data_IF_859807182520
#
_entry.id   IF_859807182520
#
_cell.length_a   1.000
_cell.length_b   1.000
_cell.length_c   1.000
_cell.angle_alpha   90.00
_cell.angle_beta   90.00
_cell.angle_gamma   90.00
#
_symmetry.space_group_name_H-M   'P 1'
#
loop_
_entity.id
_entity.type
_entity.pdbx_description
1 polymer ?
#
# COMPACT_ATOMS: atom_id res chain seq x y z
N UNK A 1 -24.95 16.15 -30.20
CA UNK A 1 -25.69 14.73 -29.90
C UNK A 1 -24.45 14.19 -28.78
N UNK A 2 -24.55 13.27 -27.45
CA UNK A 2 -23.57 13.17 -26.61
C UNK A 2 -23.88 11.83 -25.88
N UNK A 3 -22.59 10.64 -26.18
CA UNK A 3 -23.27 9.58 -25.78
C UNK A 3 -21.87 9.06 -24.72
N UNK A 4 -21.73 7.53 -24.03
CA UNK A 4 -21.28 7.44 -23.27
C UNK A 4 -20.33 6.11 -23.79
N UNK A 5 -18.80 5.63 -23.69
CA UNK A 5 -18.84 4.46 -23.65
C UNK A 5 -17.75 3.69 -22.79
N UNK A 6 -18.51 3.16 -22.61
CA UNK A 6 -17.75 1.99 -21.54
C UNK A 6 -16.83 0.99 -22.50
N UNK A 7 -15.17 1.05 -21.68
CA UNK A 7 -13.80 0.59 -21.94
C UNK A 7 -13.50 -0.40 -21.46
N UNK A 8 -14.51 -1.35 -21.17
CA UNK A 8 -13.34 -2.49 -20.51
C UNK A 8 -12.30 -3.11 -20.69
N UNK A 9 -11.23 -3.47 -20.15
CA UNK A 9 -9.74 -4.38 -19.93
C UNK A 9 -10.29 -5.79 -20.10
N UNK A 10 -11.01 -5.90 -20.95
CA UNK A 10 -11.03 -7.40 -20.92
C UNK A 10 -11.78 -8.05 -22.31
N UNK A 11 -11.24 -7.47 -23.19
CA UNK A 11 -11.35 -7.86 -24.79
C UNK A 11 -10.29 -8.99 -24.86
N UNK A 12 -10.87 -9.97 -25.73
CA UNK A 12 -10.49 -11.44 -26.13
C UNK A 12 -8.87 -10.81 -26.37
N UNK A 13 -8.03 -11.91 -25.91
CA UNK A 13 -6.84 -12.45 -26.16
C UNK A 13 -6.80 -12.69 -27.54
N UNK A 14 -7.47 -13.50 -28.05
CA UNK A 14 -7.68 -13.99 -29.52
C UNK A 14 -7.71 -12.58 -30.61
N UNK A 15 -8.16 -11.24 -30.16
CA UNK A 15 -8.10 -9.89 -31.03
C UNK A 15 -7.29 -9.24 -30.72
N UNK A 16 -7.07 -9.36 -29.45
CA UNK A 16 -5.40 -8.33 -28.92
C UNK A 16 -4.74 -8.98 -28.05
N UNK A 17 -3.78 -9.99 -28.43
CA UNK A 17 -3.14 -10.98 -28.09
C UNK A 17 -1.99 -10.15 -27.49
N UNK A 18 -1.65 -9.04 -27.81
CA UNK A 18 -0.88 -8.13 -27.06
C UNK A 18 -1.58 -6.86 -26.02
N UNK A 19 -2.96 -6.86 -25.78
CA UNK A 19 -3.45 -6.51 -24.44
C UNK A 19 -2.78 -6.38 -22.83
N UNK A 20 -2.45 -5.40 -22.58
CA UNK A 20 -1.55 -5.07 -21.05
C UNK A 20 -2.60 -4.63 -20.25
N UNK A 21 -2.64 -4.29 -18.69
CA UNK A 21 -3.48 -3.90 -18.15
C UNK A 21 -3.95 -2.60 -18.14
N UNK A 22 -2.70 -1.83 -18.31
CA UNK A 22 -2.00 -0.25 -18.66
C UNK A 22 -2.06 -0.31 -20.34
N UNK A 23 -2.45 -1.14 -20.72
CA UNK A 23 -2.36 -0.66 -22.56
C UNK A 23 -3.25 -1.99 -23.52
N UNK A 24 -4.32 -1.12 -23.53
CA UNK A 24 -5.08 -2.28 -24.12
C UNK A 24 -5.73 -1.37 -25.28
N UNK A 25 -6.69 -2.30 -26.44
CA UNK A 25 -7.51 -1.90 -26.85
C UNK A 25 -9.15 -2.53 -26.83
N UNK A 26 -10.37 -2.14 -26.79
CA UNK A 26 -11.39 -2.76 -26.50
C UNK A 26 -12.03 -2.91 -28.16
N UNK A 27 -12.94 -4.24 -28.40
CA UNK A 27 -13.56 -4.07 -29.25
C UNK A 27 -14.66 -3.75 -28.72
N UNK A 28 -15.53 -2.50 -29.11
CA UNK A 28 -17.18 -2.72 -29.46
C UNK A 28 -18.06 -3.55 -30.02
N UNK A 29 -19.34 -3.72 -28.92
CA UNK A 29 -20.20 -4.70 -29.91
C UNK A 29 -20.70 -4.22 -31.53
N UNK A 30 -20.87 -2.65 -31.50
CA UNK A 30 -21.04 -1.87 -32.61
C UNK A 30 -20.07 -0.87 -33.25
N UNK A 31 -19.95 -0.47 -34.41
CA UNK A 31 -19.20 0.76 -34.53
C UNK A 31 -20.01 1.79 -34.24
N UNK A 32 -19.56 2.78 -33.64
CA UNK A 32 -19.84 4.34 -33.29
C UNK A 32 -19.39 5.19 -34.45
N UNK A 33 -20.29 5.82 -35.33
CA UNK A 33 -20.66 6.75 -36.76
C UNK A 33 -20.05 8.03 -35.60
N UNK A 34 -18.97 8.87 -35.94
CA UNK A 34 -18.73 9.93 -35.46
C UNK A 34 -18.23 10.96 -36.72
N UNK A 35 -19.78 11.57 -36.72
CA UNK A 35 -19.63 12.72 -38.34
C UNK A 35 -19.64 13.94 -37.77
N UNK A 36 -18.69 15.13 -38.33
CA UNK A 36 -18.30 15.92 -37.96
C UNK A 36 -16.73 16.11 -37.15
N UNK A 37 -16.55 17.57 -36.22
CA UNK A 37 -16.26 17.72 -34.75
C UNK A 37 -16.30 17.00 -33.44
N UNK A 38 -15.64 16.12 -33.08
CA UNK A 38 -15.99 15.21 -31.80
C UNK A 38 -15.11 15.50 -30.51
N UNK A 39 -15.31 15.53 -29.63
CA UNK A 39 -14.51 16.09 -28.01
C UNK A 39 -14.89 14.94 -27.36
N UNK A 40 -13.49 13.89 -26.76
CA UNK A 40 -13.49 12.94 -25.82
C UNK A 40 -13.40 13.59 -24.22
N UNK A 41 -14.28 12.90 -23.75
CA UNK A 41 -14.12 13.15 -22.59
C UNK A 41 -13.82 12.22 -21.14
N UNK A 42 -12.80 11.97 -20.53
CA UNK A 42 -13.14 11.10 -19.61
C UNK A 42 -14.15 11.48 -18.13
N UNK A 43 -15.07 10.25 -18.38
CA UNK A 43 -16.52 10.65 -17.37
C UNK A 43 -16.01 10.07 -16.17
N UNK A 44 -15.50 8.53 -16.19
CA UNK A 44 -15.28 7.43 -15.06
C UNK A 44 -13.93 6.56 -15.36
N UNK A 45 -13.42 6.01 -14.36
CA UNK A 45 -12.77 4.91 -14.19
C UNK A 45 -12.83 4.26 -12.96
N UNK A 46 -12.81 2.95 -13.09
CA UNK A 46 -13.22 1.92 -12.62
C UNK A 46 -11.66 1.28 -12.39
N UNK A 47 -11.15 0.64 -11.44
CA UNK A 47 -9.77 -0.23 -11.13
C UNK A 47 -10.31 -1.28 -10.46
N UNK A 48 -9.62 -2.39 -9.92
CA UNK A 48 -9.99 -3.23 -9.71
C UNK A 48 -9.02 -2.82 -8.11
N UNK A 49 -9.15 -2.48 -6.79
CA UNK A 49 -8.62 -2.34 -5.56
C UNK A 49 -7.70 -4.29 -5.02
N UNK A 50 -7.27 -4.44 -5.86
CA UNK A 50 -6.25 -6.26 -4.95
C UNK A 50 -5.28 -5.49 -4.81
N UNK A 51 -4.92 -4.29 -5.26
CA UNK A 51 -2.75 -3.92 -5.59
C UNK A 51 -2.29 -4.28 -3.65
N UNK A 52 -1.60 -5.12 -4.00
CA UNK A 52 -0.71 -5.45 -2.59
C UNK A 52 0.10 -4.35 -2.19
N UNK A 53 -0.15 -3.89 -1.09
CA UNK A 53 0.06 -2.76 -0.17
C UNK A 53 1.15 -3.64 0.41
N UNK A 54 1.18 -4.43 0.58
CA UNK A 54 2.15 -5.12 1.78
C UNK A 54 2.80 -6.24 0.76
N UNK A 55 4.07 -6.51 0.01
CA UNK A 55 4.77 -7.47 -0.91
C UNK A 55 5.85 -8.02 -0.01
N UNK A 56 6.51 -8.48 -0.86
CA UNK A 56 7.60 -9.38 -0.50
C UNK A 56 8.91 -8.52 -0.18
N UNK A 57 8.65 -7.04 -0.67
CA UNK A 57 9.93 -6.16 -0.39
C UNK A 57 9.58 -5.52 0.81
N UNK A 58 8.61 -4.89 1.50
CA UNK A 58 8.23 -4.25 3.06
C UNK A 58 7.07 -5.01 3.59
N UNK A 59 6.90 -6.52 3.80
CA UNK A 59 6.42 -7.55 4.25
C UNK A 59 7.13 -7.97 5.98
N UNK A 60 8.40 -7.31 5.72
CA UNK A 60 8.87 -7.31 7.40
C UNK A 60 9.73 -6.69 8.18
N UNK A 61 9.79 -6.54 9.23
CA UNK A 61 10.59 -5.88 10.52
C UNK A 61 11.78 -6.91 11.09
N UNK A 62 12.20 -6.27 12.06
CA UNK A 62 13.28 -6.77 13.01
C UNK A 62 12.78 -6.34 14.11
N UNK A 63 13.26 -7.29 15.20
CA UNK A 63 13.20 -7.12 16.39
C UNK A 63 14.42 -7.42 17.44
N UNK A 64 14.76 -6.28 18.49
CA UNK A 64 15.64 -7.06 19.37
C UNK A 64 15.38 -6.80 20.72
N UNK A 65 15.35 -7.90 22.05
CA UNK A 65 14.78 -7.53 22.74
C UNK A 65 15.83 -8.26 23.78
N UNK A 66 16.65 -7.17 24.72
CA UNK A 66 17.58 -7.22 25.61
C UNK A 66 17.16 -7.33 27.07
N UNK A 67 17.34 -8.65 27.50
CA UNK A 67 17.87 -9.22 28.89
C UNK A 67 18.86 -9.41 29.89
N UNK A 68 19.65 -8.15 29.69
CA UNK A 68 20.32 -8.27 30.64
C UNK A 68 22.05 -8.71 29.60
N UNK A 69 21.60 -9.78 29.13
CA UNK A 69 23.04 -10.24 28.71
C UNK A 69 23.14 -10.96 26.68
N UNK A 70 22.17 -11.46 26.80
CA UNK A 70 21.80 -11.71 24.97
C UNK A 70 20.72 -11.25 24.45
N UNK A 71 21.23 -9.99 23.31
CA UNK A 71 20.26 -9.80 22.33
C UNK A 71 20.58 -10.23 21.09
N UNK A 72 19.34 -11.32 20.56
CA UNK A 72 19.16 -11.58 19.44
C UNK A 72 18.36 -11.28 18.51
N UNK A 73 18.59 -10.70 17.18
CA UNK A 73 17.64 -10.18 16.47
C UNK A 73 17.02 -11.26 15.14
N UNK A 74 15.87 -11.12 15.45
CA UNK A 74 14.48 -11.60 15.18
C UNK A 74 13.77 -11.23 13.85
N UNK A 75 14.01 -11.74 13.00
CA UNK A 75 13.16 -11.13 11.84
C UNK A 75 12.06 -11.86 11.91
N UNK A 76 10.51 -11.07 11.92
CA UNK A 76 9.29 -11.44 11.67
C UNK A 76 9.08 -10.95 10.27
N UNK A 77 7.53 -11.60 9.74
CA UNK A 77 6.79 -11.05 8.86
C UNK A 77 5.37 -11.16 9.24
N UNK A 78 4.61 -9.89 8.20
CA UNK A 78 3.41 -10.07 7.96
C UNK A 78 2.71 -10.58 6.53
N UNK A 79 2.10 -10.77 6.81
CA UNK A 79 1.11 -11.58 5.36
C UNK A 79 1.32 -10.69 4.10
N UNK A 80 2.13 -11.33 2.99
CA UNK A 80 1.82 -10.68 1.48
C UNK A 80 0.25 -10.33 1.47
N UNK A 81 -0.20 -8.86 0.89
CA UNK A 81 -1.64 -8.75 1.24
C UNK A 81 -2.14 -6.96 1.05
N UNK A 82 -3.54 -7.53 0.51
CA UNK A 82 -3.81 -5.85 0.64
C UNK A 82 -5.00 -5.46 1.46
N UNK A 83 -4.45 -4.58 2.79
CA UNK A 83 -4.51 -4.07 3.70
C UNK A 83 -5.14 -2.75 3.96
N UNK A 84 -6.68 -3.09 3.78
CA UNK A 84 -7.74 -1.85 3.29
C UNK A 84 -7.24 0.03 4.57
N UNK A 85 -6.87 -0.79 5.50
CA UNK A 85 -6.62 0.38 6.56
C UNK A 85 -5.05 0.47 6.76
N UNK A 86 -4.46 1.65 7.84
CA UNK A 86 -2.96 1.63 8.79
C UNK A 86 -3.48 0.43 9.62
N UNK A 87 -4.88 0.86 10.19
CA UNK A 87 -5.11 -0.24 11.06
C UNK A 87 -5.19 -1.90 11.08
N UNK A 88 -5.12 -2.31 9.88
CA UNK A 88 -5.27 -3.72 9.90
C UNK A 88 -3.51 -4.11 9.18
N UNK A 89 -2.49 -3.08 9.05
CA UNK A 89 -1.19 -3.43 8.99
C UNK A 89 -0.90 -3.52 10.26
N UNK A 90 -0.84 -2.45 11.70
CA UNK A 90 -0.75 -1.77 12.76
C UNK A 90 -1.31 -3.39 13.17
N UNK A 91 -2.44 -3.85 13.22
CA UNK A 91 -2.72 -4.99 14.01
C UNK A 91 -2.03 -6.22 13.57
N UNK A 92 -1.74 -6.62 12.12
CA UNK A 92 -0.88 -7.40 11.60
C UNK A 92 0.54 -7.66 12.18
N UNK A 93 1.16 -6.17 12.41
CA UNK A 93 2.85 -6.39 13.08
C UNK A 93 2.51 -6.47 14.37
N UNK A 94 1.74 -5.82 14.84
CA UNK A 94 1.24 -6.15 16.82
C UNK A 94 1.12 -7.74 16.76
N UNK A 95 0.16 -8.21 16.29
CA UNK A 95 0.18 -9.97 16.59
C UNK A 95 1.63 -10.57 16.13
N UNK A 96 1.95 -9.92 15.26
CA UNK A 96 3.75 -10.58 14.67
C UNK A 96 4.87 -10.71 16.15
N UNK A 97 4.30 -9.37 16.56
CA UNK A 97 5.86 -8.90 17.41
C UNK A 97 5.11 -10.15 19.21
N UNK A 98 5.93 -10.04 20.28
CA UNK A 98 5.70 -10.97 21.59
C UNK A 98 5.03 -10.15 22.00
N UNK A 99 4.03 -11.20 21.85
CA UNK A 99 3.05 -10.55 23.35
C UNK A 99 2.87 -10.73 24.89
N UNK A 100 4.19 -11.72 25.39
CA UNK A 100 4.50 -12.28 26.60
C UNK A 100 5.74 -11.89 26.99
N UNK A 101 6.45 -11.45 27.31
CA UNK A 101 6.16 -10.18 27.46
C UNK A 101 6.26 -8.88 26.93
N UNK A 102 4.83 -8.07 26.61
CA UNK A 102 4.46 -7.63 25.89
C UNK A 102 5.42 -6.02 25.74
N UNK A 103 6.47 -6.38 24.94
CA UNK A 103 7.95 -5.07 24.92
C UNK A 103 7.43 -4.01 23.47
N UNK A 104 6.22 -4.12 23.10
CA UNK A 104 6.20 -2.92 22.00
C UNK A 104 4.78 -3.10 21.78
N UNK A 105 4.33 -1.46 21.72
CA UNK A 105 2.91 -1.01 21.58
C UNK A 105 2.77 -0.42 20.46
N UNK A 106 1.88 -0.19 19.48
CA UNK A 106 1.87 0.61 18.68
C UNK A 106 0.84 0.80 18.42
N UNK A 107 0.03 2.09 18.69
CA UNK A 107 -0.28 3.14 18.18
C UNK A 107 -0.80 4.05 17.05
N UNK A 108 -2.19 4.27 16.85
CA UNK A 108 -2.70 5.25 15.41
C UNK A 108 -3.23 6.50 15.90
N UNK A 109 -2.81 7.93 15.47
CA UNK A 109 -3.97 8.53 15.65
C UNK A 109 -4.64 8.99 14.19
N UNK A 110 -5.95 8.57 14.82
CA UNK A 110 -6.94 8.97 13.55
C UNK A 110 -6.86 10.22 13.11
N UNK A 111 -6.84 10.81 13.72
CA UNK A 111 -7.07 12.76 13.76
C UNK A 111 -6.01 13.08 13.03
N UNK A 112 -4.49 12.80 13.24
CA UNK A 112 -3.60 13.13 12.57
C UNK A 112 -2.85 12.51 11.83
N UNK A 113 -3.19 11.23 11.39
CA UNK A 113 -3.18 10.14 11.11
C UNK A 113 -1.45 9.78 11.04
N UNK A 114 -1.08 9.25 12.65
CA UNK A 114 0.72 9.68 12.54
C UNK A 114 0.14 8.21 13.65
N UNK A 115 1.83 7.35 13.48
CA UNK A 115 1.79 6.36 14.12
C UNK A 115 2.42 6.69 15.41
N UNK A 116 2.35 5.99 16.46
CA UNK A 116 3.20 6.03 17.64
C UNK A 116 3.76 4.42 17.78
N UNK A 117 4.95 4.29 18.53
CA UNK A 117 5.36 2.90 18.45
C UNK A 117 6.27 3.29 19.79
N UNK A 118 6.40 2.42 21.07
CA UNK A 118 6.62 2.30 22.35
C UNK A 118 7.57 0.81 22.10
N UNK A 119 8.98 1.47 22.48
CA UNK A 119 9.81 0.21 22.86
C UNK A 119 10.05 0.09 24.40
N UNK A 120 10.14 -0.88 24.80
CA UNK A 120 10.65 -1.42 26.43
C UNK A 120 12.11 -0.84 26.19
N UNK A 121 12.78 -0.07 27.27
CA UNK A 121 13.79 -0.06 27.70
C UNK A 121 14.79 -1.26 26.95
N UNK A 122 15.86 -1.37 26.49
CA UNK A 122 16.44 -2.64 26.21
C UNK A 122 15.87 -3.16 24.78
N UNK A 123 14.76 -3.13 24.11
CA UNK A 123 14.09 -3.16 22.87
C UNK A 123 14.32 -2.31 22.13
N UNK A 124 14.35 -2.77 20.96
CA UNK A 124 14.55 -1.97 19.59
C UNK A 124 13.47 -2.76 18.48
N UNK A 125 12.79 -2.01 17.57
CA UNK A 125 12.22 -2.19 16.50
C UNK A 125 12.51 -1.73 15.15
N UNK A 126 13.25 -2.66 14.39
CA UNK A 126 13.62 -1.89 12.77
C UNK A 126 12.80 -2.37 12.03
N UNK A 127 12.20 -1.35 11.53
CA UNK A 127 11.09 -1.24 10.24
C UNK A 127 11.36 -1.58 8.96
N UNK A 128 12.75 -1.32 8.24
CA UNK A 128 12.83 -1.41 7.24
C UNK A 128 12.36 -0.88 6.53
N UNK A 129 11.57 -1.19 5.10
CA UNK A 129 10.58 -0.77 4.27
C UNK A 129 9.07 -0.89 4.79
N UNK A 130 8.78 -1.45 5.81
CA UNK A 130 7.76 -1.40 6.31
C UNK A 130 7.40 -0.01 7.15
N UNK A 131 8.67 0.47 7.17
CA UNK A 131 9.03 2.08 7.74
C UNK A 131 8.11 2.97 7.18
N UNK A 132 8.25 3.42 5.87
CA UNK A 132 7.57 4.13 4.85
C UNK A 132 5.95 4.21 5.15
N UNK A 133 5.19 2.49 5.00
CA UNK A 133 3.66 2.59 5.31
C UNK A 133 3.48 3.15 6.42
N UNK A 134 4.16 2.88 7.44
CA UNK A 134 4.04 3.47 8.73
C UNK A 134 4.26 4.78 9.05
N UNK A 135 5.18 5.83 8.24
CA UNK A 135 5.89 7.21 7.98
C UNK A 135 6.13 7.05 8.98
N UNK A 136 7.53 6.12 8.89
CA UNK A 136 8.69 6.63 9.67
C UNK A 136 9.80 6.54 8.14
N UNK A 137 10.71 7.08 8.61
CA UNK A 137 12.06 6.90 7.47
C UNK A 137 12.36 5.79 6.81
N UNK A 138 13.02 4.85 6.00
CA UNK A 138 13.14 3.25 5.66
C UNK A 138 14.49 3.44 6.48
N UNK A 139 14.31 1.85 6.88
CA UNK A 139 14.82 1.82 7.81
C UNK A 139 15.14 1.79 9.41
N UNK A 140 14.27 2.59 9.47
CA UNK A 140 13.25 3.46 11.27
C UNK A 140 14.60 2.68 12.39
N UNK A 141 14.48 2.69 13.80
CA UNK A 141 15.14 2.03 14.14
C UNK A 141 14.47 2.49 15.56
N UNK A 142 13.15 1.93 16.29
CA UNK A 142 12.63 2.72 16.95
C UNK A 142 13.32 2.02 18.61
N UNK A 143 13.33 2.94 19.13
CA UNK A 143 13.71 2.70 20.85
C UNK A 143 13.09 3.91 21.78
N UNK A 144 12.55 3.40 22.76
CA UNK A 144 11.55 4.12 23.66
C UNK A 144 10.59 4.46 23.03
N UNK A 145 9.93 5.59 22.75
CA UNK A 145 8.70 5.96 22.74
C UNK A 145 8.84 7.49 21.56
N UNK A 146 8.72 6.62 20.17
CA UNK A 146 8.81 7.32 18.82
C UNK A 146 7.87 7.88 18.03
N UNK A 147 7.75 8.88 17.52
CA UNK A 147 6.54 9.29 16.55
C UNK A 147 6.83 9.30 15.24
N UNK A 148 5.88 8.70 14.30
CA UNK A 148 6.39 8.80 12.80
C UNK A 148 6.32 10.44 12.36
N UNK A 149 6.91 10.72 11.51
CA UNK A 149 7.46 12.06 11.07
C UNK A 149 6.74 12.55 10.04
N UNK A 150 5.79 11.09 9.34
CA UNK A 150 5.01 11.11 7.71
C UNK A 150 3.26 10.38 8.38
N UNK A 151 2.95 11.45 7.07
CA UNK A 151 1.48 10.22 7.28
C UNK A 151 1.59 9.10 7.57
N UNK A 152 1.16 8.44 8.20
CA UNK A 152 0.90 6.65 8.10
C UNK A 152 -0.24 6.61 6.66
N UNK A 153 0.05 5.75 5.50
CA UNK A 153 -0.79 5.30 4.51
C UNK A 153 -0.22 4.18 4.15
N UNK A 154 -1.75 3.57 4.40
CA UNK A 154 -1.27 1.92 3.28
C UNK A 154 -1.30 1.68 2.50
N UNK A 155 -1.32 2.65 1.73
CA UNK A 155 -1.28 2.48 0.12
C UNK A 155 0.08 3.94 -0.14
N UNK A 156 0.82 4.01 0.51
CA UNK A 156 2.15 4.93 0.18
C UNK A 156 2.93 4.44 -0.66
N UNK A 157 3.10 3.19 -1.08
CA UNK A 157 3.76 3.09 -2.31
C UNK A 157 2.94 2.34 -3.61
N UNK A 158 2.25 3.13 -4.14
CA UNK A 158 1.56 2.90 -5.16
C UNK A 158 1.92 4.18 -5.70
N UNK A 159 2.58 4.01 -7.03
CA UNK A 159 2.36 5.83 -8.24
C UNK A 159 0.87 5.84 -8.28
N UNK A 160 0.55 7.27 -8.13
CA UNK A 160 -0.65 7.81 -8.89
C UNK A 160 -1.05 7.58 -9.97
N UNK A 161 -2.05 7.21 -10.12
CA UNK A 161 -2.74 7.21 -11.36
C UNK A 161 -2.69 8.75 -11.98
N UNK A 162 -1.76 9.41 -13.52
CA UNK A 162 -1.43 9.90 -13.67
C UNK A 162 -2.50 10.74 -14.95
N UNK A 163 -4.16 10.69 -15.19
CA UNK A 163 -4.62 10.81 -16.26
C UNK A 163 -4.17 12.05 -17.07
N UNK A 164 -3.17 11.98 -18.18
CA UNK A 164 -3.07 13.26 -19.14
C UNK A 164 -4.07 13.17 -20.25
N UNK A 165 -4.72 14.00 -20.11
CA UNK A 165 -5.23 14.73 -21.66
C UNK A 165 -5.19 16.01 -21.64
N UNK A 166 -4.22 15.83 -23.38
CA UNK A 166 -3.88 17.00 -23.95
C UNK A 166 -5.44 17.58 -23.96
N UNK A 167 -5.96 19.04 -23.81
CA UNK A 167 -6.99 19.78 -24.29
C UNK A 167 -6.26 20.64 -25.57
#
# INVERSE_FOLDING_TARGET
MSFFVTLPSDSSMNFFPENKISHFKTQLPSPVCLNGEWEVKLSEIIYRHSWLNVNETNNYFRYKVGDGNISSTVKQTINVGCYETIFDIISAVQLALPQNPNRFTINYNKATKRVKINAVQGSSLHLENLGEVLGFERNAIITGNMKSEFVADAWSNFSVFYVYTPI
#
